data_IF_415539902436
#
_entry.id   IF_415539902436
#
_cell.length_a   1.000
_cell.length_b   1.000
_cell.length_c   1.000
_cell.angle_alpha   90.00
_cell.angle_beta   90.00
_cell.angle_gamma   90.00
#
_symmetry.space_group_name_H-M   'P 1'
#
loop_
_entity.id
_entity.type
_entity.pdbx_description
1 polymer ?
#
# COMPACT_ATOMS: atom_id res chain seq x y z
N UNK A 1 -2.62 5.19 31.58
CA UNK A 1 -2.68 3.95 30.36
C UNK A 1 -2.32 2.58 30.83
N UNK A 2 -2.89 1.66 31.26
CA UNK A 2 -3.20 0.64 31.08
C UNK A 2 -3.44 -0.33 30.29
N UNK A 3 -2.54 -1.18 29.79
CA UNK A 3 -3.42 -1.88 28.58
C UNK A 3 -2.55 -2.65 27.47
N UNK A 4 -1.76 -2.63 27.10
CA UNK A 4 -0.74 -2.95 26.56
C UNK A 4 -0.03 -4.10 26.95
N UNK A 5 -0.45 -5.45 26.45
CA UNK A 5 -0.29 -6.67 26.97
C UNK A 5 1.27 -7.62 26.80
N UNK A 6 1.94 -6.58 25.93
CA UNK A 6 3.49 -6.60 25.46
C UNK A 6 4.07 -5.36 24.41
N UNK A 7 4.58 -4.94 25.56
CA UNK A 7 5.07 -3.30 24.65
C UNK A 7 6.28 -3.54 23.95
N UNK A 8 7.13 -4.83 24.14
CA UNK A 8 8.39 -5.11 22.76
C UNK A 8 7.49 -5.33 22.16
N UNK A 9 6.21 -5.99 21.76
CA UNK A 9 5.66 -6.48 20.48
C UNK A 9 5.09 -5.51 19.76
N UNK A 10 4.16 -4.65 20.43
CA UNK A 10 3.86 -3.50 19.65
C UNK A 10 5.05 -2.63 19.00
N UNK A 11 6.38 -2.03 19.78
CA UNK A 11 7.47 -1.57 19.62
C UNK A 11 7.73 -2.33 18.23
N UNK A 12 7.78 -3.49 18.72
CA UNK A 12 8.86 -4.19 17.31
C UNK A 12 7.80 -3.95 16.15
N UNK A 13 6.46 -4.13 16.37
CA UNK A 13 5.75 -4.01 14.57
C UNK A 13 6.09 -3.21 14.27
N UNK A 14 5.67 -1.87 15.38
CA UNK A 14 5.90 -0.23 14.87
C UNK A 14 7.29 -0.05 14.30
N UNK A 15 8.72 -0.64 14.39
CA UNK A 15 9.65 -0.36 13.80
C UNK A 15 9.32 -1.26 11.99
N UNK A 16 8.85 -2.34 12.60
CA UNK A 16 8.63 -3.08 11.00
C UNK A 16 7.95 -2.69 10.31
N UNK A 17 6.91 -1.99 10.67
CA UNK A 17 6.19 -1.10 9.88
C UNK A 17 6.51 0.23 9.09
N UNK A 18 7.44 0.73 10.27
CA UNK A 18 8.38 2.06 9.84
C UNK A 18 9.58 1.52 8.93
N UNK A 19 9.90 0.42 8.33
CA UNK A 19 10.57 -0.17 7.14
C UNK A 19 10.15 -0.33 5.68
N UNK A 20 8.70 -0.11 6.06
CA UNK A 20 8.34 0.62 4.45
C UNK A 20 8.24 -0.53 3.35
N UNK A 21 7.65 -2.06 3.61
CA UNK A 21 7.51 -2.89 2.83
C UNK A 21 5.76 -3.87 3.16
N UNK A 22 4.99 -2.69 4.09
CA UNK A 22 3.77 -3.42 4.28
C UNK A 22 2.83 -2.73 3.47
N UNK A 23 2.18 -3.74 2.88
CA UNK A 23 0.88 -3.38 2.28
C UNK A 23 0.09 -1.96 3.11
N UNK A 24 -0.08 -0.97 2.75
CA UNK A 24 -1.01 0.10 3.27
C UNK A 24 -2.29 -0.22 3.96
N UNK A 25 -2.94 -1.01 2.74
CA UNK A 25 -4.37 -1.16 2.76
C UNK A 25 -4.37 -2.73 3.87
N UNK A 26 -3.94 -3.87 3.61
CA UNK A 26 -4.56 -4.90 4.57
C UNK A 26 -3.01 -5.23 5.50
N UNK A 27 -2.35 -3.77 6.11
CA UNK A 27 -1.63 -4.08 6.96
C UNK A 27 -0.31 -5.40 7.25
N UNK A 28 -0.25 -5.70 6.05
CA UNK A 28 0.36 -7.10 5.92
C UNK A 28 0.20 -8.55 5.99
N UNK A 29 -1.56 -8.25 6.13
CA UNK A 29 -2.20 -9.28 6.51
C UNK A 29 -2.50 -10.14 5.18
N UNK A 30 -2.15 -9.70 3.96
CA UNK A 30 -2.69 -10.31 2.64
C UNK A 30 -3.73 -10.25 2.63
N UNK A 31 -5.04 -10.23 3.36
CA UNK A 31 -6.23 -10.51 3.01
C UNK A 31 -6.96 -9.09 3.87
N UNK A 32 -8.15 -8.56 2.98
CA UNK A 32 -9.13 -7.37 3.29
C UNK A 32 -10.23 -8.10 4.38
N UNK A 33 -10.31 -7.20 5.15
CA UNK A 33 -12.00 -7.43 5.90
C UNK A 33 -12.89 -6.92 5.01
N UNK A 34 -14.10 -7.60 5.36
CA UNK A 34 -15.35 -7.16 4.24
C UNK A 34 -15.23 -5.58 3.84
N UNK A 35 -15.23 -4.90 4.97
CA UNK A 35 -15.21 -3.51 4.47
C UNK A 35 -14.28 -2.71 3.76
N UNK A 36 -12.97 -3.57 3.68
CA UNK A 36 -11.93 -3.17 3.43
C UNK A 36 -11.95 -3.41 2.17
N UNK A 37 -12.26 -4.45 1.54
CA UNK A 37 -12.58 -5.07 0.20
C UNK A 37 -13.84 -4.32 -0.57
N UNK A 38 -14.82 -3.90 -0.02
CA UNK A 38 -15.90 -2.96 -0.22
C UNK A 38 -15.13 -1.58 -0.78
N UNK A 39 -14.27 -1.01 0.07
CA UNK A 39 -14.07 0.03 -0.13
C UNK A 39 -12.61 0.51 -1.56
N UNK A 40 -12.28 -0.73 -1.32
CA UNK A 40 -11.12 -1.25 -2.32
C UNK A 40 -11.76 -1.52 -3.67
N UNK A 41 -12.42 -2.30 -3.50
CA UNK A 41 -13.43 -2.20 -5.15
C UNK A 41 -14.50 -0.84 -5.92
N UNK A 42 -14.61 0.02 -4.62
CA UNK A 42 -14.80 1.36 -5.41
C UNK A 42 -14.03 2.25 -5.75
N UNK A 43 -12.97 2.00 -5.31
CA UNK A 43 -11.35 2.72 -5.44
C UNK A 43 -10.81 2.15 -6.71
N UNK A 44 -11.17 0.64 -7.17
CA UNK A 44 -10.53 0.20 -7.82
C UNK A 44 -11.34 0.55 -9.40
N UNK A 45 -13.02 1.24 -9.07
CA UNK A 45 -13.49 1.46 -10.58
C UNK A 45 -12.95 2.25 -11.01
N UNK A 46 -11.99 3.04 -10.52
CA UNK A 46 -11.36 4.73 -11.85
C UNK A 46 -9.67 4.21 -11.15
N UNK A 47 -9.65 3.36 -10.91
CA UNK A 47 -7.97 3.11 -10.66
C UNK A 47 -7.67 1.61 -10.70
N UNK A 48 -6.92 1.01 -11.84
CA UNK A 48 -5.99 -0.28 -11.89
C UNK A 48 -4.81 -0.44 -11.55
N UNK A 49 -4.31 -1.74 -11.24
CA UNK A 49 -3.04 -1.88 -10.84
C UNK A 49 -2.19 -2.59 -12.15
N UNK A 50 -1.40 -1.68 -12.25
CA UNK A 50 -0.62 -2.19 -14.05
C UNK A 50 0.87 -2.64 -13.24
N UNK A 51 1.70 -3.46 -14.15
CA UNK A 51 3.05 -3.29 -14.36
C UNK A 51 3.70 -2.51 -15.11
N UNK A 52 5.05 -1.81 -14.48
CA UNK A 52 5.76 -0.93 -15.30
C UNK A 52 6.58 -1.75 -16.30
N UNK A 53 6.86 -0.90 -17.16
CA UNK A 53 7.29 -1.72 -18.61
C UNK A 53 8.69 -1.45 -18.17
N UNK A 54 9.50 -0.48 -17.54
CA UNK A 54 11.05 -0.28 -16.97
C UNK A 54 10.98 -0.92 -16.02
N UNK A 55 10.63 -1.01 -15.13
CA UNK A 55 11.70 -2.01 -13.53
C UNK A 55 10.07 -3.51 -13.26
N UNK A 56 9.33 -3.69 -14.15
CA UNK A 56 8.43 -4.70 -13.81
C UNK A 56 7.86 -4.25 -12.42
N UNK A 57 7.71 -3.32 -11.69
CA UNK A 57 6.93 -3.24 -10.61
C UNK A 57 5.38 -2.74 -10.65
N UNK A 58 4.51 -3.78 -9.75
CA UNK A 58 3.42 -3.21 -9.47
C UNK A 58 3.02 -2.25 -8.95
N UNK A 59 2.27 -1.16 -9.76
CA UNK A 59 1.88 0.18 -9.80
C UNK A 59 0.26 0.42 -9.54
N UNK A 60 -0.12 1.22 -8.72
CA UNK A 60 -1.82 1.82 -8.91
C UNK A 60 -1.98 2.86 -9.68
N UNK A 61 -2.57 2.98 -10.90
CA UNK A 61 -2.83 3.83 -11.92
C UNK A 61 -4.37 3.97 -11.70
N UNK A 62 -4.35 5.95 -12.09
CA UNK A 62 -5.45 6.31 -12.34
C UNK A 62 -6.09 6.41 -13.35
N UNK A 63 -7.11 6.19 -13.80
CA UNK A 63 -7.40 6.23 -15.03
C UNK A 63 -7.90 7.34 -15.34
N UNK A 64 -8.23 8.70 -14.12
CA UNK A 64 -8.75 9.91 -14.67
C UNK A 64 -7.72 10.53 -14.85
N UNK A 65 -6.19 10.46 -14.41
CA UNK A 65 -5.37 11.35 -14.61
C UNK A 65 -4.54 10.95 -15.95
N UNK A 66 -4.99 12.12 -17.03
CA UNK A 66 -3.99 12.27 -18.51
C UNK A 66 -2.07 11.93 -17.72
N UNK A 67 -1.76 10.77 -18.07
CA UNK A 67 -0.83 10.34 -17.89
C UNK A 67 0.69 11.29 -17.67
N UNK A 68 1.08 11.26 -16.42
CA UNK A 68 2.73 12.42 -16.26
C UNK A 68 3.32 11.69 -17.62
N UNK A 69 4.22 12.20 -18.26
CA UNK A 69 5.09 11.96 -18.98
C UNK A 69 6.71 11.25 -18.18
N UNK A 70 6.13 9.68 -19.52
CA UNK A 70 7.28 8.35 -18.46
C UNK A 70 8.03 9.25 -18.97
N UNK A 71 9.43 9.49 -17.63
CA UNK A 71 10.85 9.82 -17.95
C UNK A 71 10.85 11.59 -16.85
N UNK A 72 11.01 10.66 -15.15
CA UNK A 72 12.45 11.00 -14.67
C UNK A 72 12.49 10.64 -13.44
N UNK A 73 13.70 9.55 -13.19
CA UNK A 73 14.22 9.36 -12.37
C UNK A 73 14.00 10.30 -10.77
N UNK A 74 14.00 9.96 -9.94
CA UNK A 74 13.84 10.86 -8.59
C UNK A 74 14.36 9.01 -7.64
N UNK A 75 15.67 9.27 -7.62
CA UNK A 75 16.56 8.57 -6.79
C UNK A 75 17.31 9.77 -5.49
N UNK A 76 17.38 10.02 -4.84
CA UNK A 76 17.73 9.19 -3.46
C UNK A 76 17.19 8.39 -2.48
#
# INVERSE_FOLDING_TARGET
MKGVANRSEFIRAAILAALDSTCPLCKGTGILTPDQRRHWQAFATDHAVQECDECHALHVVCANRSAPPSGRRQHP
#
